data_IF_850427362504
#
_entry.id   IF_850427362504
#
_cell.length_a   1.000
_cell.length_b   1.000
_cell.length_c   1.000
_cell.angle_alpha   90.00
_cell.angle_beta   90.00
_cell.angle_gamma   90.00
#
_symmetry.space_group_name_H-M   'P 1'
#
loop_
_entity.id
_entity.type
_entity.pdbx_description
1 polymer ?
#
# COMPACT_ATOMS: atom_id res chain seq x y z
N UNK A 1 5.86 20.80 -9.25
CA UNK A 1 7.33 19.67 -8.71
C UNK A 1 6.42 19.29 -7.41
N UNK A 2 6.81 17.73 -7.92
CA UNK A 2 6.40 16.22 -6.66
C UNK A 2 6.85 16.89 -5.72
N UNK A 3 5.22 17.09 -4.51
CA UNK A 3 5.92 17.30 -3.19
C UNK A 3 6.67 16.44 -2.44
N UNK A 4 6.28 15.20 -2.82
CA UNK A 4 7.50 13.76 -2.16
C UNK A 4 8.28 14.00 -2.94
N UNK A 5 10.01 14.33 -2.59
CA UNK A 5 10.87 13.71 -2.85
C UNK A 5 10.88 12.58 -3.34
N UNK A 6 11.99 12.36 -4.21
CA UNK A 6 12.39 10.90 -4.18
C UNK A 6 12.94 10.30 -2.49
N UNK A 7 13.14 11.15 -2.04
CA UNK A 7 14.08 10.23 -0.49
C UNK A 7 12.47 10.03 0.81
N UNK A 8 11.82 11.05 0.67
CA UNK A 8 10.51 10.75 1.05
C UNK A 8 9.67 9.48 0.26
N UNK A 9 9.51 8.89 -0.66
CA UNK A 9 8.96 8.22 -1.52
C UNK A 9 9.81 6.98 -1.11
N UNK A 10 11.03 6.91 -1.41
CA UNK A 10 11.92 6.19 -0.75
C UNK A 10 11.08 5.13 0.58
N UNK A 11 11.46 6.39 1.53
CA UNK A 11 11.28 6.28 3.03
C UNK A 11 10.04 5.74 3.37
N UNK A 12 8.93 6.53 2.44
CA UNK A 12 7.53 5.69 2.57
C UNK A 12 7.40 4.30 2.28
N UNK A 13 7.98 3.87 1.09
CA UNK A 13 7.72 2.50 0.60
C UNK A 13 8.51 1.35 1.83
N UNK A 14 9.58 1.59 2.23
CA UNK A 14 10.60 0.68 3.18
C UNK A 14 9.12 0.67 4.69
N UNK A 15 8.18 1.86 5.00
CA UNK A 15 7.41 2.16 5.91
C UNK A 15 6.00 0.89 5.50
N UNK A 16 6.12 1.14 4.45
CA UNK A 16 4.67 0.50 3.54
C UNK A 16 5.42 -1.58 3.43
N UNK A 17 6.07 -1.56 3.25
CA UNK A 17 6.50 -2.63 3.10
C UNK A 17 6.86 -3.56 4.61
N UNK A 18 7.77 -2.67 5.53
CA UNK A 18 7.48 -3.28 6.94
C UNK A 18 6.50 -3.34 7.43
N UNK A 19 5.42 -2.66 7.33
CA UNK A 19 3.84 -2.80 7.78
C UNK A 19 3.16 -4.27 6.88
N UNK A 20 3.37 -4.23 5.73
CA UNK A 20 2.74 -5.16 5.14
C UNK A 20 3.24 -6.68 5.14
N UNK A 21 4.78 -6.84 5.51
CA UNK A 21 5.91 -7.86 6.20
C UNK A 21 5.30 -8.45 7.36
N UNK A 22 4.44 -7.43 8.69
CA UNK A 22 4.12 -7.48 9.90
C UNK A 22 2.75 -8.19 9.48
N UNK A 23 2.00 -7.54 9.15
CA UNK A 23 0.62 -7.98 8.86
C UNK A 23 0.59 -9.19 8.05
N UNK A 24 1.35 -9.95 7.16
CA UNK A 24 1.82 -11.42 6.60
C UNK A 24 1.97 -12.33 7.29
N UNK A 25 2.71 -12.02 8.60
CA UNK A 25 3.65 -12.53 9.42
C UNK A 25 2.37 -12.82 10.17
N UNK A 26 1.71 -11.85 10.74
CA UNK A 26 1.11 -11.79 11.71
C UNK A 26 -0.69 -12.44 11.57
N UNK A 27 -0.88 -12.46 10.65
CA UNK A 27 -2.28 -12.60 9.96
C UNK A 27 -2.20 -13.86 8.95
N UNK A 28 -1.22 -13.74 8.60
CA UNK A 28 -1.19 -14.75 7.06
C UNK A 28 -1.53 -14.17 5.63
N UNK A 29 -1.31 -15.33 4.82
CA UNK A 29 -0.90 -14.21 3.10
C UNK A 29 -2.61 -14.03 2.72
N UNK A 30 -3.38 -14.67 2.95
CA UNK A 30 -4.51 -14.21 2.66
C UNK A 30 -5.27 -12.88 3.37
N UNK A 31 -4.75 -12.54 4.46
CA UNK A 31 -5.46 -11.33 5.11
C UNK A 31 -4.98 -9.96 4.52
N UNK A 32 -4.00 -9.70 3.74
CA UNK A 32 -3.63 -8.86 2.78
C UNK A 32 -4.34 -8.45 1.59
N UNK A 33 -5.22 -9.70 1.35
CA UNK A 33 -6.59 -9.82 -0.09
C UNK A 33 -7.95 -9.17 0.71
N UNK A 34 -7.94 -9.35 2.18
CA UNK A 34 -9.35 -9.38 2.73
C UNK A 34 -10.01 -7.64 2.33
N UNK A 35 -11.33 -7.81 1.52
CA UNK A 35 -12.01 -6.91 1.42
C UNK A 35 -11.72 -5.60 2.23
N UNK A 36 -11.44 -4.10 1.98
CA UNK A 36 -11.62 -3.09 2.44
C UNK A 36 -10.25 -2.90 3.25
N UNK A 37 -9.37 -3.81 3.49
CA UNK A 37 -8.21 -3.83 3.55
C UNK A 37 -6.87 -2.81 2.65
N UNK A 38 -6.49 -1.45 3.57
CA UNK A 38 -5.97 -0.16 3.00
C UNK A 38 -4.57 -0.23 3.57
N UNK A 39 -3.87 0.63 2.66
CA UNK A 39 -2.55 1.19 3.17
C UNK A 39 -3.07 2.69 3.20
N UNK A 40 -2.87 2.77 4.72
CA UNK A 40 -3.01 4.30 5.07
C UNK A 40 -2.26 5.05 5.53
N UNK A 41 -2.03 6.78 5.31
CA UNK A 41 -0.64 7.44 5.44
C UNK A 41 -1.36 8.18 6.04
N UNK A 42 -1.06 8.55 7.19
CA UNK A 42 -1.78 9.82 8.05
C UNK A 42 -0.47 10.90 8.70
N UNK A 43 -0.77 11.90 9.53
CA UNK A 43 0.79 12.60 10.20
C UNK A 43 1.37 11.85 10.78
N UNK A 44 0.66 10.78 11.77
CA UNK A 44 1.34 9.75 12.33
C UNK A 44 2.37 8.80 12.04
N UNK A 45 2.45 8.51 10.50
CA UNK A 45 2.69 7.71 9.80
C UNK A 45 2.11 6.17 8.94
N UNK A 46 2.12 5.10 9.05
CA UNK A 46 1.71 4.47 8.12
C UNK A 46 1.27 3.11 8.85
N UNK A 47 -0.10 3.43 8.21
CA UNK A 47 -1.02 2.18 9.06
C UNK A 47 -1.98 1.30 7.82
N UNK A 48 -2.25 -0.26 8.85
CA UNK A 48 -2.74 -1.15 7.81
C UNK A 48 -3.78 -0.87 8.52
N UNK A 49 -5.49 -0.43 8.28
CA UNK A 49 -6.98 -0.96 7.97
C UNK A 49 -7.89 -1.30 7.15
N UNK A 50 -8.47 -1.79 7.91
CA UNK A 50 -9.95 -2.14 7.03
C UNK A 50 -10.91 -1.63 6.86
N UNK A 51 -10.88 -0.01 7.40
CA UNK A 51 -12.13 1.08 7.27
C UNK A 51 -10.78 2.02 6.96
N UNK A 52 -11.55 3.35 5.96
CA UNK A 52 -11.00 4.15 5.55
C UNK A 52 -11.04 5.16 7.55
N UNK A 53 -9.90 6.28 7.45
CA UNK A 53 -9.66 7.27 8.17
C UNK A 53 -10.07 8.48 7.65
N UNK A 54 -10.88 9.35 8.88
CA UNK A 54 -10.86 10.91 8.03
C UNK A 54 -9.78 11.55 7.83
N UNK A 55 -8.69 11.38 9.54
CA UNK A 55 -7.62 11.99 8.81
C UNK A 55 -5.95 11.47 8.40
N UNK A 56 -6.82 10.62 7.27
CA UNK A 56 -5.56 10.24 6.34
C UNK A 56 -5.46 11.47 5.15
N UNK A 57 -4.22 11.65 4.73
CA UNK A 57 -3.48 11.97 3.71
C UNK A 57 -3.49 11.42 3.00
N UNK A 58 -3.59 10.12 2.76
CA UNK A 58 -4.26 9.35 1.49
C UNK A 58 -4.13 7.82 1.92
N UNK A 59 -5.02 7.04 1.06
CA UNK A 59 -5.45 5.47 1.46
C UNK A 59 -5.27 4.56 -0.08
N UNK A 60 -5.10 3.51 -0.04
CA UNK A 60 -5.58 2.62 -1.24
C UNK A 60 -5.75 1.50 -0.93
N UNK A 61 -6.60 0.43 -1.27
CA UNK A 61 -7.07 -0.84 -1.02
C UNK A 61 -5.84 -1.51 -1.63
N UNK A 62 -5.58 -2.46 -1.01
CA UNK A 62 -4.24 -3.33 -1.22
C UNK A 62 -5.10 -4.59 -2.57
N UNK A 63 -6.08 -4.74 -2.16
CA UNK A 63 -6.70 -5.96 -3.10
C UNK A 63 -6.65 -5.17 -4.28
N UNK A 64 -7.02 -3.52 -4.51
CA UNK A 64 -7.01 -2.88 -5.61
C UNK A 64 -5.73 -3.24 -6.58
N UNK A 65 -4.50 -3.13 -5.67
CA UNK A 65 -3.61 -2.88 -6.21
C UNK A 65 -2.53 -3.84 -6.67
N UNK A 66 -3.39 -5.29 -5.81
CA UNK A 66 -2.61 -6.94 -6.34
C UNK A 66 -3.26 -7.09 -7.73
N UNK A 67 -4.51 -6.89 -7.65
CA UNK A 67 -5.30 -7.34 -9.43
C UNK A 67 -4.51 -6.97 -10.07
N UNK A 68 -4.38 -5.53 -10.23
CA UNK A 68 -3.15 -5.40 -10.99
C UNK A 68 -2.22 -5.97 -11.30
N UNK A 69 -1.24 -6.62 -10.01
CA UNK A 69 -0.46 -7.43 -10.16
C UNK A 69 -1.24 -8.86 -10.65
N UNK A 70 -2.11 -9.20 -10.51
CA UNK A 70 -2.18 -10.83 -10.67
C UNK A 70 -2.86 -11.03 -12.39
N UNK A 71 -2.85 -9.43 -13.13
CA UNK A 71 -3.22 -9.63 -14.08
C UNK A 71 -1.54 -9.89 -15.19
N UNK A 72 -0.91 -9.75 -14.69
CA UNK A 72 0.62 -9.82 -15.04
C UNK A 72 0.98 -11.07 -14.22
N UNK A 73 0.57 -12.19 -13.20
CA UNK A 73 1.27 -13.07 -12.94
C UNK A 73 -0.21 -14.25 -13.31
N UNK A 74 0.17 -14.76 -14.47
CA UNK A 74 -0.67 -15.85 -15.32
C UNK A 74 -1.36 -16.91 -14.91
N UNK A 75 -1.03 -17.32 -12.96
CA UNK A 75 -1.03 -18.25 -12.21
C UNK A 75 -1.97 -18.03 -11.08
N UNK A 76 -3.14 -18.09 -11.39
CA UNK A 76 -4.31 -17.90 -10.32
C UNK A 76 -4.39 -18.18 -8.47
N UNK A 77 -3.27 -17.88 -8.47
CA UNK A 77 -2.99 -17.94 -6.88
C UNK A 77 -3.77 -17.25 -6.16
N UNK A 78 -4.64 -17.96 -5.16
CA UNK A 78 -5.81 -17.18 -4.28
C UNK A 78 -5.45 -16.49 -3.19
N UNK A 79 -4.18 -17.06 -3.15
CA UNK A 79 -2.89 -16.18 -1.66
C UNK A 79 -1.97 -15.35 -2.27
N UNK A 80 -2.08 -14.25 -0.96
CA UNK A 80 -0.64 -13.53 -1.95
C UNK A 80 1.02 -14.25 -1.60
N UNK A 81 1.85 -14.05 -2.64
CA UNK A 81 2.84 -14.50 -2.87
C UNK A 81 3.82 -13.55 -2.00
N UNK A 82 4.97 -14.17 -0.75
CA UNK A 82 5.99 -13.28 -0.23
C UNK A 82 6.31 -12.11 -0.79
N UNK A 83 7.16 -12.81 -2.17
CA UNK A 83 7.91 -12.04 -3.25
C UNK A 83 7.25 -10.58 -3.74
N UNK A 84 5.75 -10.58 -3.79
CA UNK A 84 4.58 -9.36 -3.74
C UNK A 84 4.62 -8.93 -3.03
N UNK A 85 5.18 -8.42 -2.16
CA UNK A 85 4.66 -7.66 -0.90
C UNK A 85 5.50 -6.00 -1.23
N UNK A 86 7.43 -6.54 -2.00
CA UNK A 86 7.81 -5.30 -2.32
C UNK A 86 7.11 -4.89 -3.42
N UNK A 87 6.70 -5.66 -4.55
CA UNK A 87 5.71 -4.51 -5.84
C UNK A 87 4.81 -4.04 -5.29
N UNK A 88 4.07 -4.59 -4.83
CA UNK A 88 2.96 -4.28 -3.64
C UNK A 88 3.08 -2.72 -2.79
N UNK A 89 4.64 -2.39 -1.97
CA UNK A 89 4.64 -1.71 -1.77
C UNK A 89 4.90 -0.44 -2.24
N UNK A 90 5.79 -0.40 -3.56
CA UNK A 90 6.29 0.12 -4.77
C UNK A 90 5.00 0.96 -5.52
N UNK A 91 3.86 0.23 -5.93
CA UNK A 91 2.59 0.41 -6.44
C UNK A 91 1.48 1.02 -5.76
N UNK A 92 1.69 0.79 -4.12
CA UNK A 92 1.00 1.58 -3.05
C UNK A 92 1.84 2.86 -2.65
N UNK A 93 2.74 3.04 -2.86
CA UNK A 93 4.05 4.54 -2.73
C UNK A 93 3.45 4.77 -3.78
N UNK A 94 3.85 4.36 -5.31
CA UNK A 94 3.31 5.75 -6.29
C UNK A 94 1.82 5.75 -6.18
N UNK A 95 0.65 4.81 -5.68
CA UNK A 95 -0.71 5.49 -5.73
C UNK A 95 -1.04 6.74 -4.63
N UNK A 96 -0.35 6.23 -3.28
CA UNK A 96 -0.13 7.23 -2.24
C UNK A 96 0.08 8.50 -2.60
N UNK A 97 2.01 8.42 -2.27
CA UNK A 97 2.17 9.69 -3.29
C UNK A 97 0.85 11.02 -4.41
N UNK A 98 0.86 10.03 -5.13
CA UNK A 98 -0.11 10.79 -6.17
C UNK A 98 -1.41 11.17 -5.75
N UNK A 99 -1.79 10.98 -4.61
CA UNK A 99 -2.81 11.84 -4.18
C UNK A 99 -3.00 12.67 -2.94
N UNK A 100 -1.43 12.25 -2.17
CA UNK A 100 -0.68 13.34 -1.59
C UNK A 100 -0.37 14.76 -2.40
N UNK A 101 0.24 14.66 -3.42
CA UNK A 101 0.81 15.64 -4.57
C UNK A 101 -0.79 16.74 -5.10
N UNK A 102 -1.82 15.75 -4.90
CA UNK A 102 -3.01 16.12 -5.53
C UNK A 102 -3.57 17.02 -4.22
N UNK A 103 -3.76 16.47 -3.00
CA UNK A 103 -4.14 17.53 -2.07
C UNK A 103 -3.13 19.05 -1.80
N UNK A 104 -1.75 18.53 -2.04
CA UNK A 104 -1.03 20.13 -1.73
C UNK A 104 -1.11 20.67 -3.26
N UNK A 105 -1.18 20.29 -4.20
CA UNK A 105 -1.49 20.96 -5.48
C UNK A 105 -2.87 21.93 -6.00
N UNK A 106 -3.56 21.59 -4.83
CA UNK A 106 -4.88 22.43 -4.89
C UNK A 106 -4.59 23.56 -3.79
#
# INVERSE_FOLDING_TARGET
MPLLGSQEKGELEVLILGKLEKHYEKYGPLSLLEPGLRVIVTSGGVELATRPQQDALAQVETRSLFTALCYLAADGTQAMPHESLEPLATEATSSLAAQINKLLGS
#
